data_IF_091623469600
#
_entry.id   IF_091623469600
#
_cell.length_a   1.000
_cell.length_b   1.000
_cell.length_c   1.000
_cell.angle_alpha   90.00
_cell.angle_beta   90.00
_cell.angle_gamma   90.00
#
_symmetry.space_group_name_H-M   'P 1'
#
loop_
_entity.id
_entity.type
_entity.pdbx_description
1 polymer ?
#
# COMPACT_ATOMS: atom_id res chain seq x y z
N UNK A 1 -3.17 17.02 -5.35
CA UNK A 1 -3.64 15.87 -6.44
C UNK A 1 -4.04 14.55 -6.56
N UNK A 2 -3.42 13.81 -5.60
CA UNK A 2 -3.48 12.11 -4.95
C UNK A 2 -4.82 12.03 -4.71
N UNK A 3 -6.15 12.71 -4.09
CA UNK A 3 -7.24 12.48 -3.96
C UNK A 3 -8.22 12.81 -4.52
N UNK A 4 -8.22 13.38 -5.76
CA UNK A 4 -8.82 14.27 -6.94
C UNK A 4 -9.44 13.12 -7.91
N UNK A 5 -8.46 12.06 -8.26
CA UNK A 5 -8.94 10.94 -9.20
C UNK A 5 -9.78 9.88 -8.74
N UNK A 6 -9.64 9.56 -7.15
CA UNK A 6 -10.60 8.89 -6.36
C UNK A 6 -11.67 9.72 -6.27
N UNK A 7 -11.84 10.55 -6.14
CA UNK A 7 -12.91 11.82 -5.74
C UNK A 7 -13.80 11.27 -7.11
N UNK A 8 -13.12 11.97 -8.07
CA UNK A 8 -13.82 11.71 -9.40
C UNK A 8 -14.23 10.70 -10.01
N UNK A 9 -13.74 9.50 -9.77
CA UNK A 9 -14.34 8.34 -9.82
C UNK A 9 -15.49 8.37 -9.04
N UNK A 10 -15.53 8.40 -7.69
CA UNK A 10 -16.33 8.35 -7.08
C UNK A 10 -17.64 9.23 -7.61
N UNK A 11 -17.64 10.27 -7.78
CA UNK A 11 -18.84 10.87 -8.36
C UNK A 11 -18.91 10.44 -9.57
N UNK A 12 -18.27 10.16 -10.72
CA UNK A 12 -18.48 9.49 -11.62
C UNK A 12 -19.73 8.47 -11.57
N UNK A 13 -19.18 7.78 -10.40
CA UNK A 13 -19.92 6.24 -10.22
C UNK A 13 -21.21 6.60 -9.59
N UNK A 14 -21.62 7.41 -9.12
CA UNK A 14 -22.63 7.92 -8.27
C UNK A 14 -23.43 8.58 -9.17
N UNK A 15 -23.06 9.73 -10.72
CA UNK A 15 -23.71 10.00 -11.28
C UNK A 15 -24.25 8.89 -12.25
N UNK A 16 -23.82 7.76 -12.17
CA UNK A 16 -23.70 6.55 -13.21
C UNK A 16 -25.23 5.73 -12.45
N UNK A 17 -25.18 5.95 -11.02
CA UNK A 17 -26.08 5.15 -10.04
C UNK A 17 -27.59 5.71 -10.53
N UNK A 18 -27.33 7.57 -10.53
CA UNK A 18 -28.62 8.08 -10.18
C UNK A 18 -28.60 8.59 -12.02
N UNK A 19 -28.30 8.08 -12.96
CA UNK A 19 -28.59 8.40 -14.71
C UNK A 19 -29.98 7.81 -15.09
N UNK A 20 -30.37 6.55 -14.17
CA UNK A 20 -31.61 5.72 -14.43
C UNK A 20 -33.30 6.36 -14.23
N UNK A 21 -32.70 7.54 -12.63
CA UNK A 21 -34.44 7.83 -12.51
C UNK A 21 -34.25 9.45 -13.20
N UNK A 22 -32.93 10.06 -13.77
CA UNK A 22 -32.81 11.47 -14.55
C UNK A 22 -33.26 10.55 -16.12
N UNK A 23 -33.48 9.45 -16.28
CA UNK A 23 -33.81 9.57 -17.94
C UNK A 23 -32.79 9.47 -18.66
N UNK A 24 -31.77 9.09 -18.21
CA UNK A 24 -30.52 9.23 -19.48
C UNK A 24 -30.03 7.93 -20.13
N UNK A 25 -29.94 7.97 -21.60
CA UNK A 25 -29.77 7.20 -22.21
C UNK A 25 -28.45 5.71 -21.94
N UNK A 26 -28.87 4.82 -21.57
CA UNK A 26 -28.35 3.69 -20.94
C UNK A 26 -26.32 3.75 -21.51
N UNK A 27 -25.93 3.89 -22.64
CA UNK A 27 -25.17 4.09 -22.77
C UNK A 27 -23.80 5.22 -22.59
N UNK A 28 -24.34 6.58 -21.80
CA UNK A 28 -24.03 7.21 -20.89
C UNK A 28 -23.78 6.71 -20.07
N UNK A 29 -24.29 6.24 -19.26
CA UNK A 29 -24.01 5.30 -17.96
C UNK A 29 -22.65 4.41 -18.12
N UNK A 30 -23.12 3.69 -19.47
CA UNK A 30 -22.10 2.93 -19.36
C UNK A 30 -20.59 3.81 -19.59
N UNK A 31 -20.52 5.17 -20.34
CA UNK A 31 -19.55 5.71 -20.58
C UNK A 31 -18.84 6.31 -19.46
N UNK A 32 -19.47 6.61 -18.62
CA UNK A 32 -19.56 7.18 -17.49
C UNK A 32 -18.62 5.68 -16.42
N UNK A 33 -19.49 4.86 -16.25
CA UNK A 33 -18.43 3.93 -15.57
C UNK A 33 -17.07 3.41 -16.34
N UNK A 34 -17.25 3.80 -17.21
CA UNK A 34 -15.71 3.22 -18.30
C UNK A 34 -14.67 4.08 -18.05
N UNK A 35 -14.90 5.51 -17.92
CA UNK A 35 -13.78 6.73 -17.51
C UNK A 35 -13.83 6.69 -16.05
N UNK A 36 -14.62 6.10 -15.27
CA UNK A 36 -14.46 6.13 -13.75
C UNK A 36 -13.87 4.76 -13.37
N UNK A 37 -13.88 3.86 -13.89
CA UNK A 37 -12.63 2.66 -13.67
C UNK A 37 -11.33 2.97 -14.67
N UNK A 38 -11.32 3.95 -15.34
CA UNK A 38 -9.79 3.88 -16.07
C UNK A 38 -9.10 5.09 -14.82
N UNK A 39 -9.81 5.84 -14.52
CA UNK A 39 -9.28 7.05 -13.75
C UNK A 39 -9.15 5.96 -12.45
N UNK A 40 -9.96 5.15 -11.59
CA UNK A 40 -9.36 4.23 -10.45
C UNK A 40 -8.10 3.40 -10.81
N UNK A 41 -7.71 3.04 -12.04
CA UNK A 41 -6.36 1.64 -12.45
C UNK A 41 -5.57 2.57 -12.12
N UNK A 42 -5.43 3.84 -12.78
CA UNK A 42 -4.18 4.92 -12.69
C UNK A 42 -4.45 5.80 -11.38
N UNK A 43 -5.02 5.81 -10.67
CA UNK A 43 -4.55 6.13 -9.16
C UNK A 43 -4.30 5.06 -8.53
N UNK A 44 -4.55 3.79 -8.82
CA UNK A 44 -3.93 2.72 -8.09
C UNK A 44 -2.44 2.88 -8.52
N UNK A 45 -2.38 2.83 -9.62
CA UNK A 45 -0.91 2.65 -10.66
C UNK A 45 0.11 3.78 -9.86
N UNK A 46 -0.08 4.84 -10.19
CA UNK A 46 0.01 5.97 -9.59
C UNK A 46 0.74 6.23 -7.88
N UNK A 47 -0.47 5.31 -7.18
CA UNK A 47 -0.32 5.65 -5.85
C UNK A 47 0.72 4.19 -5.58
N UNK A 48 0.97 3.37 -5.70
CA UNK A 48 1.62 1.82 -6.24
C UNK A 48 3.21 2.51 -6.26
N UNK A 49 3.37 3.29 -7.80
CA UNK A 49 4.85 3.90 -8.21
C UNK A 49 5.36 4.88 -7.08
N UNK A 50 4.09 5.56 -6.68
CA UNK A 50 4.64 6.71 -5.40
C UNK A 50 4.71 6.49 -4.04
N UNK A 51 4.33 4.98 -3.63
CA UNK A 51 4.56 4.68 -2.36
C UNK A 51 6.08 4.21 -1.89
N UNK A 52 6.81 5.48 -1.86
CA UNK A 52 8.14 5.17 -0.94
C UNK A 52 7.96 4.53 -0.05
N UNK A 53 9.00 3.34 -0.16
CA UNK A 53 9.74 2.54 0.81
C UNK A 53 10.05 3.28 1.86
N UNK A 54 9.28 3.09 3.09
CA UNK A 54 10.21 4.15 4.23
C UNK A 54 11.25 3.24 4.67
N UNK A 55 11.85 4.39 4.76
CA UNK A 55 13.34 3.32 5.62
C UNK A 55 13.31 2.94 6.36
N UNK A 56 13.43 1.75 6.57
CA UNK A 56 13.10 0.50 7.73
C UNK A 56 14.41 0.39 8.70
N UNK A 57 14.67 1.50 9.40
CA UNK A 57 15.35 2.15 10.22
C UNK A 57 14.81 1.20 11.65
N UNK A 58 15.48 0.47 12.78
CA UNK A 58 15.56 0.27 13.81
C UNK A 58 15.73 0.87 15.01
N UNK A 59 14.94 1.46 15.93
CA UNK A 59 14.82 2.06 16.87
C UNK A 59 15.71 1.53 17.50
N UNK A 60 16.35 2.65 18.95
CA UNK A 60 17.67 1.66 19.58
C UNK A 60 17.07 0.81 20.24
N UNK A 61 15.94 0.26 21.17
CA UNK A 61 15.34 -0.75 21.34
C UNK A 61 15.24 -2.07 20.53
N UNK A 62 14.64 -1.90 19.57
CA UNK A 62 14.68 -2.67 18.70
C UNK A 62 15.72 -3.18 18.29
N UNK A 63 17.00 -2.40 18.16
CA UNK A 63 18.46 -3.09 17.73
C UNK A 63 18.79 -3.29 19.10
N UNK A 64 18.77 -2.80 20.34
CA UNK A 64 18.85 -4.01 21.60
C UNK A 64 17.98 -5.18 21.72
N UNK A 65 17.26 -5.44 21.32
CA UNK A 65 16.27 -6.91 21.41
C UNK A 65 16.98 -7.38 20.47
N UNK A 66 17.53 -6.81 19.06
CA UNK A 66 18.20 -8.04 17.99
C UNK A 66 19.47 -8.34 18.27
N UNK A 67 20.20 -7.89 19.03
CA UNK A 67 21.52 -7.78 19.72
C UNK A 67 21.77 -8.84 20.86
N UNK A 68 20.83 -9.24 21.70
CA UNK A 68 20.00 -9.43 22.93
C UNK A 68 19.51 -10.98 22.23
N UNK A 69 19.08 -10.72 21.08
CA UNK A 69 18.67 -12.06 20.65
C UNK A 69 19.75 -13.49 19.77
N UNK A 70 20.33 -12.09 19.03
CA UNK A 70 21.96 -12.70 18.09
C UNK A 70 22.79 -13.79 19.97
N UNK A 71 22.97 -12.49 20.58
CA UNK A 71 23.89 -13.14 21.87
C UNK A 71 23.57 -14.31 22.03
N UNK A 72 22.16 -14.84 22.38
CA UNK A 72 21.64 -15.95 22.54
C UNK A 72 21.42 -16.82 21.54
N UNK A 73 21.99 -16.93 20.13
CA UNK A 73 21.94 -17.63 19.14
C UNK A 73 20.91 -17.78 18.63
N UNK A 74 20.07 -17.09 18.95
CA UNK A 74 18.81 -17.31 18.21
C UNK A 74 18.48 -16.25 16.73
N UNK A 75 18.93 -16.19 15.92
CA UNK A 75 19.57 -15.20 14.45
C UNK A 75 18.07 -15.44 13.93
N UNK A 76 17.41 -17.15 13.91
CA UNK A 76 16.16 -17.00 13.11
C UNK A 76 15.30 -16.34 13.63
N UNK A 77 14.68 -16.41 14.95
CA UNK A 77 13.81 -15.50 15.62
C UNK A 77 13.93 -14.01 15.48
N UNK A 78 15.40 -13.68 15.51
CA UNK A 78 15.41 -12.01 15.45
C UNK A 78 15.32 -12.00 13.58
N UNK A 79 15.28 -12.45 12.81
CA UNK A 79 15.20 -12.04 11.51
C UNK A 79 13.54 -11.98 11.47
N UNK A 80 12.71 -13.43 12.05
CA UNK A 80 10.88 -13.10 11.86
C UNK A 80 10.43 -11.70 13.01
N UNK A 81 11.15 -12.20 13.88
CA UNK A 81 11.23 -10.67 14.71
C UNK A 81 11.22 -8.68 13.96
N UNK A 82 11.89 -8.83 12.57
CA UNK A 82 12.10 -7.68 12.18
C UNK A 82 11.34 -8.05 10.90
N UNK A 83 10.57 -9.17 10.55
CA UNK A 83 9.16 -9.00 9.46
C UNK A 83 8.35 -8.64 10.41
N UNK A 84 7.81 -9.02 11.53
CA UNK A 84 6.46 -8.41 12.46
C UNK A 84 6.84 -7.10 12.24
N UNK A 85 7.87 -6.14 12.71
CA UNK A 85 7.75 -4.97 12.72
C UNK A 85 7.75 -4.11 11.91
N UNK A 86 8.11 -4.62 10.60
CA UNK A 86 8.33 -4.04 9.31
C UNK A 86 7.36 -5.17 8.21
N UNK A 87 5.87 -3.71 7.96
CA UNK A 87 4.92 -4.87 6.90
C UNK A 87 6.45 -5.06 5.75
N UNK A 88 5.65 -6.01 5.02
CA UNK A 88 6.24 -5.75 3.79
C UNK A 88 8.02 -5.91 3.77
N UNK A 89 8.16 -7.22 4.85
CA UNK A 89 9.86 -6.93 4.57
C UNK A 89 10.28 -8.88 4.16
N UNK A 90 11.31 -8.75 3.01
CA UNK A 90 11.56 -10.31 2.76
C UNK A 90 12.32 -10.69 3.65
N UNK A 91 12.45 -11.90 3.67
CA UNK A 91 13.03 -12.87 4.39
C UNK A 91 14.68 -11.95 4.30
N UNK A 92 15.32 -12.21 3.26
CA UNK A 92 16.15 -11.28 2.65
C UNK A 92 16.68 -10.05 3.13
N UNK A 93 15.75 -9.29 3.36
CA UNK A 93 15.94 -7.79 3.58
C UNK A 93 15.90 -7.81 5.20
N UNK A 94 14.97 -8.50 5.84
CA UNK A 94 14.98 -8.85 7.34
C UNK A 94 16.41 -9.06 8.01
N UNK A 95 16.98 -10.24 7.21
CA UNK A 95 18.20 -10.77 7.74
C UNK A 95 19.47 -9.78 7.62
N UNK A 96 19.25 -9.00 6.33
CA UNK A 96 20.28 -7.89 5.85
C UNK A 96 20.68 -6.78 7.44
N UNK A 97 18.81 -6.67 7.52
CA UNK A 97 18.52 -5.61 8.82
C UNK A 97 19.43 -6.21 10.01
N UNK A 98 19.35 -7.35 10.50
CA UNK A 98 19.92 -8.29 11.85
C UNK A 98 21.04 -8.44 11.72
N UNK A 99 22.12 -8.32 10.19
CA UNK A 99 23.38 -8.53 10.14
C UNK A 99 23.85 -7.00 10.05
N UNK A 100 23.05 -6.02 10.26
CA UNK A 100 23.94 -4.70 10.80
C UNK A 100 23.29 -4.69 11.84
N UNK A 101 23.18 -5.37 12.69
CA UNK A 101 23.04 -4.84 14.51
C UNK A 101 24.25 -5.50 15.34
#
# INVERSE_FOLDING_TARGET
MRNLAFILAGVLSLLAVFSGPLGWPRWAALAALGVAFVLLAWGFADKARNMQAKPKVLDPEQRATIARMKAEGNTPMAISQVQLWFRNTTPEEAARIVSQV
#
